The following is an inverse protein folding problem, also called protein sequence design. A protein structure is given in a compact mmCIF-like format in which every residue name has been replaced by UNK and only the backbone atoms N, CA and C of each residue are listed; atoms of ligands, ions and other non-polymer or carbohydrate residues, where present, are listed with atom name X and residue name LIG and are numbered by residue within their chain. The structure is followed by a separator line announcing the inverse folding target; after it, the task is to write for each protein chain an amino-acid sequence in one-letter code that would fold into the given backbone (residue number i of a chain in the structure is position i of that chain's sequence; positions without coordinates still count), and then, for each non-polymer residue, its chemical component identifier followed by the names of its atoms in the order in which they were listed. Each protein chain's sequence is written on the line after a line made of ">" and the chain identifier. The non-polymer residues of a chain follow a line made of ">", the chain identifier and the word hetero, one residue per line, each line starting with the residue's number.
data_IF_727205715480
#
_entry.id   IF_727205715480
#
_cell.length_a   1.000
_cell.length_b   1.000
_cell.length_c   1.000
_cell.angle_alpha   90.00
_cell.angle_beta   90.00
_cell.angle_gamma   90.00
#
_symmetry.space_group_name_H-M   'P 1'
#
loop_
_entity.id
_entity.type
_entity.pdbx_description
1 polymer ?
#
# COMPACT_ATOMS: atom_id res chain seq x y z
N UNK A 1 -10.21 -8.80 12.06
CA UNK A 1 -10.49 -9.28 10.53
C UNK A 1 -10.21 -9.15 9.56
N UNK A 2 -9.73 -10.08 8.88
CA UNK A 2 -8.38 -10.69 8.15
C UNK A 2 -8.48 -9.68 6.26
N UNK A 3 -7.51 -8.81 6.06
CA UNK A 3 -7.77 -7.94 4.65
C UNK A 3 -6.77 -8.58 3.57
N UNK A 4 -6.94 -9.26 2.47
CA UNK A 4 -5.98 -9.08 2.07
C UNK A 4 -5.73 -8.09 0.64
N UNK A 5 -4.83 -7.11 0.48
CA UNK A 5 -4.86 -6.06 -0.19
C UNK A 5 -4.17 -6.72 -1.64
N UNK A 6 -5.27 -6.24 -2.53
CA UNK A 6 -4.64 -5.86 -4.05
C UNK A 6 -3.95 -4.87 -4.15
N UNK A 7 -2.96 -5.10 -5.37
CA UNK A 7 -1.93 -3.68 -5.01
C UNK A 7 -2.78 -2.63 -5.59
N UNK A 8 -3.41 -2.39 -6.11
CA UNK A 8 -4.08 -1.00 -6.22
C UNK A 8 -4.45 -0.18 -5.02
N UNK A 9 -5.13 -1.15 -4.19
CA UNK A 9 -5.30 -0.71 -2.74
C UNK A 9 -4.62 -0.19 -1.64
N UNK A 10 -3.36 -1.11 -1.54
CA UNK A 10 -1.94 -0.82 -1.66
C UNK A 10 -1.32 0.72 -1.72
N UNK A 11 -1.13 0.70 -2.98
CA UNK A 11 -0.84 2.02 -3.52
C UNK A 11 -1.76 3.30 -2.98
N UNK A 12 -3.01 3.11 -3.07
CA UNK A 12 -4.00 4.04 -2.58
C UNK A 12 -4.20 4.62 -1.71
N UNK A 13 -3.64 3.87 -0.13
CA UNK A 13 -3.63 3.40 1.22
C UNK A 13 -2.24 4.75 1.26
N UNK A 14 -0.83 3.84 0.45
CA UNK A 14 0.44 4.56 0.59
C UNK A 14 0.32 5.70 0.34
N UNK A 15 -0.27 6.08 -0.68
CA UNK A 15 -0.41 7.90 -0.95
C UNK A 15 -1.50 8.44 -0.78
N UNK A 16 -2.10 8.11 0.24
CA UNK A 16 -3.62 8.60 0.84
C UNK A 16 -4.08 9.41 -0.35
N UNK A 17 -4.57 8.64 -1.28
CA UNK A 17 -5.30 8.42 -2.64
C UNK A 17 -6.89 8.60 -2.27
N UNK A 18 -7.40 9.54 -2.89
CA UNK A 18 -9.00 9.36 -2.22
C UNK A 18 -9.54 8.67 -3.38
N UNK A 19 -9.21 8.18 -4.06
CA UNK A 19 -9.92 6.50 -4.87
C UNK A 19 -9.98 5.30 -3.92
N UNK A 20 -9.34 5.80 -2.60
CA UNK A 20 -9.78 4.42 -1.58
C UNK A 20 -10.72 4.57 -0.69
N UNK A 21 -11.44 4.19 -0.60
CA UNK A 21 -13.00 4.89 0.00
C UNK A 21 -12.33 4.93 1.64
N UNK A 22 -13.18 5.55 2.50
CA UNK A 22 -13.41 5.73 3.87
C UNK A 22 -13.45 4.58 4.51
N UNK A 23 -14.46 3.96 4.23
CA UNK A 23 -14.42 2.34 4.80
C UNK A 23 -13.29 1.72 4.80
N UNK A 24 -12.40 1.21 3.90
CA UNK A 24 -11.52 0.91 2.98
C UNK A 24 -10.31 1.06 3.71
N UNK A 25 -9.97 2.50 3.60
CA UNK A 25 -9.00 3.20 4.81
C UNK A 25 -9.39 2.83 6.14
N UNK A 26 -10.68 2.72 6.64
CA UNK A 26 -10.65 2.98 8.14
C UNK A 26 -10.21 1.53 8.64
N UNK A 27 -11.09 0.41 7.52
CA UNK A 27 -10.40 -1.14 8.10
C UNK A 27 -8.95 -1.31 7.76
N UNK A 28 -8.57 -0.86 6.68
CA UNK A 28 -7.30 -1.08 7.00
C UNK A 28 -6.13 -0.72 7.72
N UNK A 29 -6.53 1.01 8.35
CA UNK A 29 -5.93 1.65 9.59
C UNK A 29 -6.38 1.00 11.31
N UNK A 30 -7.70 -0.10 11.28
CA UNK A 30 -8.06 -0.85 12.54
C UNK A 30 -6.81 -1.59 13.21
N UNK A 31 -6.79 -1.21 14.30
CA UNK A 31 -5.59 -2.03 14.77
C UNK A 31 -6.53 -3.25 15.24
N UNK A 32 -7.98 -3.75 14.83
CA UNK A 32 -8.42 -5.12 15.15
C UNK A 32 -7.88 -5.74 13.97
N UNK A 33 -7.81 -5.13 12.35
CA UNK A 33 -7.64 -5.84 11.03
C UNK A 33 -5.91 -6.56 11.28
N UNK A 34 -6.17 -7.54 10.74
CA UNK A 34 -5.11 -8.00 10.03
C UNK A 34 -4.75 -8.12 8.71
N UNK A 35 -3.81 -6.53 8.44
CA UNK A 35 -3.60 -6.92 7.08
C UNK A 35 -2.55 -7.53 6.37
N UNK A 36 -2.73 -8.36 5.06
CA UNK A 36 -1.80 -9.23 4.62
C UNK A 36 -1.65 -8.71 3.50
N UNK A 37 -0.57 -8.65 2.70
CA UNK A 37 0.20 -7.57 1.37
C UNK A 37 0.57 -9.24 1.08
N UNK A 38 0.65 -9.63 -0.37
CA UNK A 38 1.25 -10.13 -1.04
C UNK A 38 2.77 -9.75 -2.02
N UNK A 39 3.94 -10.31 -1.43
CA UNK A 39 4.81 -9.93 -2.46
C UNK A 39 4.70 -9.80 -3.36
N UNK A 40 3.91 -10.30 -4.63
CA UNK A 40 3.70 -10.04 -5.81
C UNK A 40 2.97 -8.80 -6.04
N UNK A 41 2.36 -8.48 -4.85
CA UNK A 41 1.85 -6.80 -4.88
C UNK A 41 3.02 -5.75 -4.83
N UNK A 42 3.82 -6.27 -3.91
CA UNK A 42 5.14 -5.06 -3.68
C UNK A 42 6.09 -4.85 -5.20
N UNK A 43 6.40 -5.97 -5.67
CA UNK A 43 6.76 -6.33 -6.99
C UNK A 43 6.42 -5.26 -8.00
N UNK A 44 4.93 -5.42 -8.37
CA UNK A 44 4.01 -4.87 -9.21
C UNK A 44 4.06 -3.44 -8.69
N UNK A 45 4.22 -3.24 -7.43
CA UNK A 45 4.06 -1.68 -6.80
C UNK A 45 5.71 -0.75 -7.68
N UNK A 46 6.57 -1.85 -7.16
CA UNK A 46 8.23 -1.19 -7.81
C UNK A 46 8.24 -0.89 -8.89
N UNK A 47 7.45 -1.80 -9.62
CA UNK A 47 7.84 -1.94 -11.81
C UNK A 47 6.74 -0.68 -11.89
N UNK A 48 5.64 -0.10 -10.97
CA UNK A 48 5.10 0.38 -11.71
C UNK A 48 5.56 2.07 -11.58
N UNK A 49 6.21 2.06 -10.21
CA UNK A 49 6.93 3.22 -9.63
C UNK A 49 8.39 3.39 -10.65
N UNK A 50 9.22 2.67 -11.24
CA UNK A 50 10.02 2.72 -11.54
C UNK A 50 10.05 2.53 -13.13
N UNK A 51 8.33 2.74 -13.66
CA UNK A 51 8.67 2.90 -14.97
C UNK A 51 7.65 4.70 -15.18
N UNK A 52 7.81 4.93 -13.69
CA UNK A 52 6.63 6.62 -13.70
C UNK A 52 5.42 6.13 -13.67
N UNK A 53 4.84 5.47 -13.48
CA UNK A 53 3.26 5.65 -13.21
C UNK A 53 3.11 5.80 -12.55
N UNK A 54 3.76 6.05 -11.49
CA UNK A 54 3.66 6.74 -9.67
C UNK A 54 4.89 7.49 -9.36
N UNK A 55 4.81 8.25 -8.68
CA UNK A 55 5.89 9.24 -8.18
C UNK A 55 5.69 8.81 -6.10
N UNK A 56 6.67 8.87 -6.06
CA UNK A 56 6.36 8.42 -4.52
C UNK A 56 7.30 9.74 -3.73
N UNK A 57 6.70 10.26 -2.26
CA UNK A 57 7.53 11.60 -2.07
C UNK A 57 9.50 11.32 -1.35
N UNK A 58 9.66 10.14 -1.65
CA UNK A 58 10.88 9.09 -1.55
C UNK A 58 11.13 7.80 -2.09
N UNK A 59 12.37 7.92 -2.38
CA UNK A 59 12.98 6.85 -3.20
C UNK A 59 11.85 5.39 -2.34
N UNK A 60 11.87 4.39 -3.24
CA UNK A 60 10.67 3.54 -2.65
C UNK A 60 11.36 2.31 -1.52
N UNK A 61 12.34 2.38 -1.28
CA UNK A 61 13.21 1.33 -0.65
C UNK A 61 12.87 1.86 1.21
N UNK A 62 13.23 3.20 1.07
CA UNK A 62 13.40 3.63 1.77
C UNK A 62 11.15 4.28 2.33
N UNK A 63 10.56 4.33 1.22
CA UNK A 63 9.36 4.18 1.49
C UNK A 63 8.97 3.00 2.41
N UNK A 64 9.07 2.16 1.55
CA UNK A 64 8.92 0.58 2.57
C UNK A 64 9.49 0.24 3.50
N UNK A 65 10.66 1.07 3.55
CA UNK A 65 11.18 0.76 5.35
C UNK A 65 10.35 1.65 6.37
N UNK A 66 9.73 2.46 5.71
CA UNK A 66 8.80 3.53 6.78
C UNK A 66 7.81 2.50 7.10
N UNK A 67 6.97 1.89 6.49
CA UNK A 67 6.08 1.16 6.07
C UNK A 67 5.41 -0.58 6.61
N UNK A 68 7.11 -0.85 7.09
CA UNK A 68 7.35 -2.27 7.09
C UNK A 68 7.11 -2.51 8.59
N UNK A 69 6.07 -2.32 8.94
CA UNK A 69 5.07 -2.96 10.02
C UNK A 69 5.00 -4.39 10.04
N UNK A 70 6.37 -5.14 10.28
CA UNK A 70 7.05 -6.50 10.16
C UNK A 70 8.53 -6.90 10.88
#
# INVERSE_FOLDING_TARGET
>A
MTLLLDTHALLWFFLDDPKLSSIAREAISSAESKVLVSPASLWETAIKISIGKYQLPQPFEDFMRKHSWW
#
